data_IF_733967613424
#
_entry.id   IF_733967613424
#
_cell.length_a   1.000
_cell.length_b   1.000
_cell.length_c   1.000
_cell.angle_alpha   90.00
_cell.angle_beta   90.00
_cell.angle_gamma   90.00
#
_symmetry.space_group_name_H-M   'P 1'
#
loop_
_entity.id
_entity.type
_entity.pdbx_description
1 polymer ?
#
# COMPACT_ATOMS: atom_id res chain seq x y z
N UNK A 1 -6.02 4.33 18.69
CA UNK A 1 -4.89 2.67 18.84
C UNK A 1 -3.99 2.80 17.77
N UNK A 2 -3.09 2.56 18.62
CA UNK A 2 -1.28 3.00 17.51
C UNK A 2 -1.54 1.48 17.17
N UNK A 3 -1.32 1.13 16.23
CA UNK A 3 -1.45 -0.18 15.38
C UNK A 3 0.47 -0.29 15.76
N UNK A 4 1.24 -1.44 16.15
CA UNK A 4 2.22 -1.63 15.99
C UNK A 4 2.14 -2.38 14.60
N UNK A 5 2.82 -1.71 13.47
CA UNK A 5 2.69 -2.24 12.11
C UNK A 5 4.31 -3.49 12.02
N UNK A 6 5.13 -3.18 13.02
CA UNK A 6 5.91 -4.69 12.25
C UNK A 6 5.45 -5.53 12.77
N UNK A 7 4.68 -5.78 14.01
CA UNK A 7 4.14 -6.58 14.70
C UNK A 7 2.86 -7.15 13.24
N UNK A 8 2.36 -7.03 12.75
CA UNK A 8 0.84 -7.43 11.90
C UNK A 8 1.81 -7.84 10.54
N UNK A 9 2.72 -7.14 10.00
CA UNK A 9 3.75 -7.95 8.59
C UNK A 9 3.80 -8.91 8.54
N UNK A 10 4.58 -9.42 10.02
CA UNK A 10 5.16 -10.59 9.94
C UNK A 10 3.80 -11.39 10.05
N UNK A 11 2.45 -11.41 10.65
CA UNK A 11 1.30 -12.42 11.34
C UNK A 11 1.26 -12.88 8.95
N UNK A 12 1.41 -14.19 9.37
CA UNK A 12 0.17 -15.22 8.15
C UNK A 12 -0.56 -14.79 8.62
N UNK A 13 -1.48 -15.48 9.21
CA UNK A 13 -3.02 -15.37 9.53
C UNK A 13 -3.05 -13.66 10.44
N UNK A 14 -4.05 -12.38 9.84
CA UNK A 14 -4.69 -11.51 11.33
C UNK A 14 -5.47 -12.01 12.07
N UNK A 15 -4.89 -11.11 13.41
CA UNK A 15 -5.74 -11.41 14.47
C UNK A 15 -6.79 -10.42 14.15
N UNK A 16 -7.97 -10.26 15.56
CA UNK A 16 -9.01 -10.00 15.61
C UNK A 16 -8.96 -8.56 15.34
N UNK A 17 -7.85 -7.74 16.54
CA UNK A 17 -7.98 -6.76 15.61
C UNK A 17 -7.44 -6.20 14.57
N UNK A 18 -6.74 -6.44 13.59
CA UNK A 18 -6.43 -6.38 12.18
C UNK A 18 -7.40 -6.69 12.02
N UNK A 19 -8.21 -7.25 11.69
CA UNK A 19 -9.64 -7.76 11.10
C UNK A 19 -10.55 -6.74 11.00
N UNK A 20 -10.36 -6.02 12.33
CA UNK A 20 -11.16 -5.00 12.63
C UNK A 20 -11.56 -4.05 11.99
N UNK A 21 -10.22 -3.67 11.05
CA UNK A 21 -9.42 -2.91 10.21
C UNK A 21 -9.84 -2.87 8.88
N UNK A 22 -8.93 -4.13 8.61
CA UNK A 22 -9.83 -4.81 6.92
C UNK A 22 -10.76 -5.52 6.71
N UNK A 23 -11.62 -5.73 7.88
CA UNK A 23 -12.95 -6.43 7.19
C UNK A 23 -12.40 -7.71 6.90
N UNK A 24 -12.79 -8.19 5.85
CA UNK A 24 -12.73 -9.50 5.39
C UNK A 24 -11.57 -9.46 5.04
N UNK A 25 -10.74 -10.78 5.40
CA UNK A 25 -9.07 -10.97 4.93
C UNK A 25 -9.01 -11.39 3.34
N UNK A 26 -7.98 -10.55 2.66
CA UNK A 26 -7.65 -11.06 1.30
C UNK A 26 -7.33 -12.57 1.04
N UNK A 27 -8.29 -13.10 0.04
CA UNK A 27 -7.78 -14.29 -0.41
C UNK A 27 -6.19 -14.34 -0.38
N UNK A 28 -5.43 -13.64 -0.59
CA UNK A 28 -3.77 -13.83 -0.67
C UNK A 28 -3.15 -13.31 0.43
N UNK A 29 -3.71 -13.18 1.22
CA UNK A 29 -2.79 -12.30 2.26
C UNK A 29 -1.90 -13.31 2.75
N UNK A 30 -1.82 -14.37 2.73
CA UNK A 30 -0.45 -15.24 3.13
C UNK A 30 0.51 -15.03 2.17
N UNK A 31 0.37 -14.63 0.78
CA UNK A 31 1.57 -14.38 0.02
C UNK A 31 1.74 -12.89 -0.40
N UNK A 32 0.97 -11.84 0.12
CA UNK A 32 1.60 -10.99 -0.09
C UNK A 32 2.81 -10.38 0.54
N UNK A 33 3.59 -9.40 -0.07
CA UNK A 33 4.75 -8.72 0.49
C UNK A 33 4.97 -8.01 1.75
N UNK A 34 5.46 -7.80 2.46
CA UNK A 34 5.45 -7.21 3.56
C UNK A 34 4.74 -5.40 3.02
N UNK A 35 5.17 -4.64 2.31
CA UNK A 35 4.56 -3.30 1.59
C UNK A 35 3.08 -3.35 1.35
N UNK A 36 2.58 -4.85 0.77
CA UNK A 36 1.27 -5.05 0.24
C UNK A 36 0.21 -4.92 1.62
N UNK A 37 0.77 -5.94 2.28
CA UNK A 37 0.21 -6.03 3.87
C UNK A 37 0.25 -4.05 4.51
N UNK A 38 1.29 -3.43 4.80
CA UNK A 38 1.25 -2.32 5.15
C UNK A 38 0.17 -1.48 4.28
N UNK A 39 0.21 -1.35 2.97
CA UNK A 39 -0.59 -0.51 2.48
C UNK A 39 -1.82 -1.11 2.55
N UNK A 40 -2.33 -2.08 2.34
CA UNK A 40 -4.00 -2.43 3.07
C UNK A 40 -4.29 -2.44 4.49
N UNK A 41 -3.27 -2.50 5.59
CA UNK A 41 -3.80 -1.66 6.54
C UNK A 41 -3.90 -0.52 6.77
N UNK A 42 -2.65 0.30 6.73
CA UNK A 42 -2.82 2.01 6.55
C UNK A 42 -3.75 2.53 5.77
N UNK A 43 -3.74 1.92 4.83
CA UNK A 43 -5.12 2.27 3.78
C UNK A 43 -6.91 2.25 4.21
N UNK A 44 -6.34 1.15 5.22
CA UNK A 44 -8.15 1.28 5.75
C UNK A 44 -8.12 1.67 7.03
N UNK A 45 -7.18 1.74 7.78
CA UNK A 45 -7.41 2.53 9.11
C UNK A 45 -7.78 4.56 8.47
N UNK A 46 -6.85 5.22 7.98
CA UNK A 46 -7.17 6.06 6.89
C UNK A 46 -8.69 6.13 6.30
N UNK A 47 -9.19 5.56 5.96
CA UNK A 47 -10.17 5.24 5.34
C UNK A 47 -11.27 5.12 6.31
N UNK A 48 -11.12 4.15 7.61
CA UNK A 48 -11.90 4.19 8.59
C UNK A 48 -12.06 5.38 9.76
N UNK A 49 -11.07 5.61 9.54
CA UNK A 49 -10.78 7.50 11.00
C UNK A 49 -11.75 8.11 10.05
N UNK A 50 -11.75 8.43 8.54
CA UNK A 50 -12.25 9.16 7.96
C UNK A 50 -14.11 9.06 7.32
N UNK A 51 -14.20 7.64 7.95
CA UNK A 51 -15.28 7.55 7.59
C UNK A 51 -16.03 7.23 6.50
N UNK A 52 -15.38 7.23 5.73
CA UNK A 52 -14.92 6.55 4.02
C UNK A 52 -15.73 5.29 3.93
N UNK A 53 -15.57 3.94 4.87
CA UNK A 53 -15.75 2.81 4.22
C UNK A 53 -17.12 2.81 4.79
N UNK A 54 -18.30 2.02 4.11
CA UNK A 54 -19.39 1.17 4.51
C UNK A 54 -19.63 0.24 5.16
N UNK A 55 -20.44 -0.18 5.49
CA UNK A 55 -20.70 -1.75 6.63
C UNK A 55 -20.17 -2.73 6.13
N UNK A 56 -19.95 -2.94 5.10
CA UNK A 56 -18.66 -4.68 4.88
C UNK A 56 -17.30 -3.89 4.24
N UNK A 57 -16.97 -2.65 5.19
CA UNK A 57 -14.83 -2.22 4.84
C UNK A 57 -15.07 -1.75 3.80
N UNK A 58 -15.70 -1.66 2.66
CA UNK A 58 -15.52 -1.66 1.28
C UNK A 58 -15.98 0.43 1.06
N UNK A 59 -15.05 0.54 0.39
CA UNK A 59 -15.71 1.99 -0.37
C UNK A 59 -16.95 2.26 -0.71
N UNK A 60 -17.60 2.83 -1.04
CA UNK A 60 -18.56 3.03 -1.77
C UNK A 60 -18.89 3.12 -2.99
N UNK A 61 -19.63 2.58 -3.44
CA UNK A 61 -19.43 2.17 -4.99
C UNK A 61 -19.92 3.48 -5.93
N UNK A 62 -20.29 4.68 -5.46
CA UNK A 62 -20.56 6.03 -5.84
C UNK A 62 -19.24 6.67 -5.77
N UNK A 63 -18.38 6.44 -5.18
CA UNK A 63 -17.07 7.26 -4.53
C UNK A 63 -15.79 6.92 -5.60
N UNK A 64 -15.51 7.71 -6.47
CA UNK A 64 -14.69 7.40 -7.93
C UNK A 64 -13.36 7.70 -6.80
N UNK A 65 -11.90 7.11 -6.33
CA UNK A 65 -11.18 7.63 -5.56
C UNK A 65 -9.85 6.97 -6.19
N UNK A 66 -8.70 7.83 -5.87
CA UNK A 66 -7.40 7.45 -6.71
C UNK A 66 -6.47 7.13 -5.48
N UNK A 67 -5.45 6.58 -5.59
CA UNK A 67 -4.38 5.80 -4.65
C UNK A 67 -2.60 6.04 -5.15
N UNK A 68 -1.74 7.21 -4.98
CA UNK A 68 -1.23 7.56 -5.27
C UNK A 68 0.26 7.33 -4.20
N UNK A 69 1.34 6.77 -4.48
CA UNK A 69 2.45 7.06 -3.77
C UNK A 69 3.70 7.41 -4.10
N UNK A 70 4.47 8.22 -3.48
CA UNK A 70 6.18 8.08 -3.68
C UNK A 70 7.12 6.81 -2.86
N UNK A 71 7.86 6.63 -3.83
CA UNK A 71 8.69 5.89 -3.13
C UNK A 71 10.43 5.83 -3.36
N UNK A 72 11.18 5.98 -2.60
CA UNK A 72 12.66 6.17 -2.97
C UNK A 72 13.26 4.89 -3.17
N UNK A 73 12.64 3.58 -2.83
CA UNK A 73 13.18 2.68 -2.91
C UNK A 73 12.52 1.29 -3.96
N UNK A 74 11.30 1.51 -3.94
CA UNK A 74 10.18 0.95 -4.47
C UNK A 74 9.92 -0.45 -4.01
N UNK A 75 10.62 -1.20 -4.85
CA UNK A 75 10.15 -2.82 -4.16
C UNK A 75 11.94 -3.78 -3.74
N UNK A 76 12.55 -2.86 -3.60
CA UNK A 76 13.69 -3.27 -3.38
C UNK A 76 14.21 -5.05 -2.32
N UNK A 77 13.11 -4.64 -1.08
CA UNK A 77 13.09 -5.57 -0.30
C UNK A 77 12.50 -7.13 -0.72
N UNK A 78 11.55 -6.79 -1.59
CA UNK A 78 11.09 -7.94 -2.31
C UNK A 78 11.86 -8.35 -3.19
N UNK A 79 12.65 -7.52 -4.01
CA UNK A 79 13.87 -7.23 -4.72
C UNK A 79 14.76 -8.32 -4.50
N UNK A 80 15.03 -7.93 -3.62
CA UNK A 80 16.27 -8.67 -2.79
C UNK A 80 15.93 -10.13 -2.44
N UNK A 81 14.80 -10.15 -1.79
CA UNK A 81 14.40 -11.73 -1.49
C UNK A 81 13.98 -12.65 -2.77
N UNK A 82 13.32 -11.57 -4.05
CA UNK A 82 13.28 -12.52 -5.18
C UNK A 82 14.66 -13.40 -5.49
N UNK A 83 15.62 -12.28 -5.87
CA UNK A 83 17.00 -12.40 -5.89
C UNK A 83 17.96 -13.37 -5.23
N UNK A 84 17.46 -13.73 -4.00
CA UNK A 84 17.98 -14.85 -3.32
C UNK A 84 17.16 -16.23 -3.81
N UNK A 85 16.08 -16.60 -4.47
CA UNK A 85 15.59 -17.83 -4.76
C UNK A 85 16.22 -18.10 -5.97
N UNK A 86 17.01 -16.95 -6.67
CA UNK A 86 17.78 -17.73 -7.99
C UNK A 86 19.57 -17.76 -7.70
N UNK A 87 19.69 -17.94 -6.72
CA UNK A 87 21.04 -18.43 -6.08
C UNK A 87 21.56 -19.43 -6.37
N UNK A 88 20.44 -20.99 -6.35
CA UNK A 88 20.58 -22.18 -6.04
C UNK A 88 19.99 -22.16 -8.13
N UNK A 89 19.70 -21.76 -8.72
CA UNK A 89 19.06 -21.72 -9.96
C UNK A 89 17.71 -21.42 -10.91
N UNK A 90 17.88 -20.85 -12.18
CA UNK A 90 16.49 -20.17 -12.47
C UNK A 90 15.40 -20.89 -12.21
N UNK A 91 15.40 -22.55 -11.86
CA UNK A 91 14.26 -23.63 -11.99
C UNK A 91 13.67 -23.51 -10.35
N UNK A 92 14.36 -22.48 -9.24
CA UNK A 92 14.22 -22.23 -7.83
C UNK A 92 13.60 -21.02 -7.94
N UNK A 93 13.26 -19.93 -8.86
CA UNK A 93 12.56 -18.75 -8.91
C UNK A 93 11.41 -18.81 -8.37
N UNK A 94 11.36 -17.85 -7.45
CA UNK A 94 9.76 -18.04 -6.57
C UNK A 94 8.99 -16.96 -7.90
N UNK A 95 7.82 -17.92 -8.44
CA UNK A 95 6.98 -16.84 -8.72
C UNK A 95 5.65 -16.01 -7.96
N UNK A 96 5.73 -16.31 -6.93
CA UNK A 96 4.58 -15.69 -5.91
C UNK A 96 6.11 -14.31 -5.61
N UNK A 97 7.30 -14.18 -5.20
CA UNK A 97 8.00 -13.33 -4.97
C UNK A 97 8.37 -12.05 -6.44
N UNK A 98 8.37 -13.02 -7.40
CA UNK A 98 8.47 -12.05 -8.42
C UNK A 98 7.04 -11.40 -8.37
N UNK A 99 5.79 -11.82 -8.41
CA UNK A 99 4.48 -10.93 -9.06
C UNK A 99 4.76 -9.78 -7.74
N UNK A 100 5.78 -9.42 -6.91
CA UNK A 100 5.28 -8.45 -5.90
C UNK A 100 7.36 -7.24 -6.08
N UNK A 101 7.73 -7.58 -7.25
CA UNK A 101 8.88 -7.12 -7.88
C UNK A 101 8.66 -5.63 -8.43
N UNK A 102 7.15 -5.11 -8.10
CA UNK A 102 7.06 -4.09 -8.99
C UNK A 102 6.20 -3.13 -7.46
N UNK A 103 6.95 -1.74 -7.97
CA UNK A 103 6.26 -0.53 -6.65
C UNK A 103 4.81 -0.64 -6.76
N UNK A 104 4.09 -0.50 -7.54
CA UNK A 104 3.16 -0.32 -7.63
C UNK A 104 1.93 -1.59 -7.02
N UNK A 105 2.56 -2.45 -6.72
CA UNK A 105 1.83 -4.21 -6.21
C UNK A 105 1.29 -3.69 -4.93
N UNK A 106 1.79 -3.27 -4.13
CA UNK A 106 1.44 -2.40 -2.51
C UNK A 106 -0.21 -1.88 -2.60
N UNK A 107 -0.30 -1.33 -3.87
CA UNK A 107 -1.24 0.15 -3.45
C UNK A 107 -2.43 -0.75 -4.22
N UNK A 108 -1.95 -1.80 -5.57
CA UNK A 108 -3.06 -2.80 -5.63
C UNK A 108 -3.77 -3.33 -5.33
N UNK A 109 -2.69 -4.21 -4.45
CA UNK A 109 -3.57 -4.93 -3.44
C UNK A 109 -4.63 -4.53 -2.15
N UNK A 110 -4.01 -2.94 -2.19
CA UNK A 110 -5.45 -1.71 -1.10
C UNK A 110 -6.50 -1.71 -2.49
N UNK A 111 -5.91 -1.23 -3.60
CA UNK A 111 -7.06 -0.74 -4.39
C UNK A 111 -8.13 -2.14 -4.51
N UNK A 112 -7.63 -3.07 -4.88
CA UNK A 112 -8.35 -4.17 -5.32
C UNK A 112 -9.18 -4.71 -3.79
N UNK A 113 -8.79 -4.54 -2.43
CA UNK A 113 -9.32 -4.79 -1.45
C UNK A 113 -10.64 -3.71 -1.11
N UNK A 114 -10.26 -2.42 -1.41
CA UNK A 114 -11.75 -1.45 -0.89
C UNK A 114 -12.06 -0.85 -2.31
N UNK A 115 -12.10 -1.67 -3.11
CA UNK A 115 -12.63 -1.08 -4.43
C UNK A 115 -12.10 0.60 -4.91
N UNK A 116 -11.27 0.85 -4.78
CA UNK A 116 -10.71 2.03 -5.17
C UNK A 116 -10.20 1.81 -6.62
N UNK A 117 -10.92 2.60 -7.51
CA UNK A 117 -11.31 2.57 -9.14
C UNK A 117 -10.83 3.77 -10.21
N UNK A 118 -10.50 4.76 -9.01
CA UNK A 118 -9.62 5.33 -9.84
C UNK A 118 -8.35 5.41 -10.30
N UNK A 119 -7.15 6.42 -10.28
CA UNK A 119 -5.55 6.48 -10.86
C UNK A 119 -5.47 5.83 -9.21
N UNK A 120 -4.40 4.67 -9.45
CA UNK A 120 -3.74 4.06 -8.64
C UNK A 120 -2.38 3.33 -9.57
N UNK A 121 -1.39 3.88 -8.97
CA UNK A 121 0.18 4.18 -8.95
C UNK A 121 1.42 4.59 -8.09
N UNK A 122 2.54 4.22 -8.52
CA UNK A 122 3.75 4.57 -7.77
C UNK A 122 4.83 5.58 -8.46
N UNK A 123 5.42 6.34 -7.27
CA UNK A 123 6.12 7.26 -8.30
C UNK A 123 7.77 7.23 -7.55
N UNK A 124 8.78 7.05 -8.44
CA UNK A 124 10.33 7.07 -8.11
C UNK A 124 10.63 8.43 -7.80
N UNK A 125 10.79 8.79 -6.43
CA UNK A 125 11.22 10.21 -6.01
C UNK A 125 12.10 10.42 -4.76
N UNK A 126 12.79 11.19 -5.01
CA UNK A 126 13.67 11.82 -3.66
C UNK A 126 12.86 12.41 -2.43
N UNK A 127 11.73 13.23 -2.73
CA UNK A 127 10.62 13.68 -1.96
C UNK A 127 9.12 12.28 -2.38
N UNK A 128 9.32 11.35 -1.74
CA UNK A 128 8.53 10.55 -2.09
C UNK A 128 6.61 11.40 -1.52
N UNK A 129 6.62 11.89 -0.19
CA UNK A 129 5.42 11.94 -0.38
C UNK A 129 4.87 13.15 -0.83
N UNK A 130 6.03 14.44 -1.03
CA UNK A 130 5.79 15.26 -1.59
C UNK A 130 5.00 15.50 -3.19
N UNK A 131 6.35 14.38 -3.86
CA UNK A 131 5.44 14.09 -5.23
C UNK A 131 4.32 13.46 -5.42
N UNK A 132 3.78 12.40 -4.46
CA UNK A 132 2.39 11.78 -4.65
C UNK A 132 1.46 12.89 -4.23
N UNK A 133 1.94 14.29 -3.22
CA UNK A 133 0.21 15.07 -2.95
C UNK A 133 0.38 16.13 -4.12
N UNK A 134 1.51 16.36 -5.05
CA UNK A 134 1.97 16.88 -5.96
C UNK A 134 0.74 16.34 -7.29
N UNK A 135 1.40 15.14 -7.72
CA UNK A 135 0.36 14.77 -8.69
C UNK A 135 -0.96 14.33 -8.21
N UNK A 136 -1.32 13.94 -6.74
CA UNK A 136 -2.56 14.26 -6.46
C UNK A 136 -3.53 15.29 -6.58
N UNK A 137 -2.93 16.42 -6.27
CA UNK A 137 -3.60 17.61 -6.88
C UNK A 137 -3.94 18.27 -8.28
N UNK A 138 -2.56 17.25 -9.08
CA UNK A 138 -3.01 17.49 -10.49
C UNK A 138 -4.41 16.64 -11.14
N UNK A 139 -4.31 15.23 -10.62
CA UNK A 139 -5.74 14.41 -11.00
C UNK A 139 -6.70 15.57 -10.39
N UNK A 140 -7.13 15.56 -9.47
CA UNK A 140 -8.10 16.12 -8.93
C UNK A 140 -8.56 17.87 -9.58
N UNK A 141 -7.54 18.59 -9.80
CA UNK A 141 -8.07 19.49 -10.79
C UNK A 141 -8.29 19.34 -12.04
N UNK A 142 -7.96 17.94 -12.53
CA UNK A 142 -8.07 17.52 -13.93
C UNK A 142 -9.16 16.65 -14.39
N UNK A 143 -9.42 16.25 -13.45
CA UNK A 143 -10.41 15.24 -13.57
C UNK A 143 -11.66 15.34 -11.82
N UNK A 144 -12.97 16.17 -12.66
CA UNK A 144 -13.89 16.45 -11.75
C UNK A 144 -14.80 15.05 -11.38
N UNK A 145 -14.74 14.00 -12.01
CA UNK A 145 -15.02 13.18 -11.27
C UNK A 145 -14.58 12.13 -10.23
N UNK A 146 -13.48 12.26 -9.64
CA UNK A 146 -12.65 12.32 -8.59
C UNK A 146 -13.09 12.54 -7.40
N UNK A 147 -13.28 12.00 -6.47
CA UNK A 147 -13.95 12.51 -5.27
C UNK A 147 -13.06 13.29 -4.35
N UNK A 148 -11.79 11.88 -4.54
CA UNK A 148 -10.37 12.12 -3.36
C UNK A 148 -9.42 11.17 -4.04
N UNK A 149 -8.27 11.88 -3.77
CA UNK A 149 -7.21 10.57 -4.02
C UNK A 149 -6.30 10.59 -2.57
N UNK A 150 -6.00 9.85 -2.05
CA UNK A 150 -5.24 9.05 -0.85
C UNK A 150 -3.92 8.81 -1.56
N UNK A 151 -2.82 10.24 -0.99
CA UNK A 151 -1.50 10.35 -1.36
C UNK A 151 -0.76 9.90 -0.34
N UNK A 152 0.48 9.26 -0.58
CA UNK A 152 1.46 8.93 0.39
C UNK A 152 2.76 8.58 -0.14
N UNK A 153 3.54 8.06 1.04
CA UNK A 153 4.62 7.30 1.06
C UNK A 153 4.94 6.10 1.37
N UNK A 154 5.38 5.02 0.69
CA UNK A 154 5.30 3.86 1.53
C UNK A 154 6.80 3.08 0.84
N UNK A 155 7.50 2.83 2.23
CA UNK A 155 9.35 2.30 1.76
C UNK A 155 9.24 1.68 2.66
N UNK A 156 10.14 0.30 2.49
CA UNK A 156 10.64 -0.53 3.46
C UNK A 156 12.31 -0.18 2.95
N UNK A 157 13.14 0.25 4.16
CA UNK A 157 14.34 0.10 3.50
C UNK A 157 15.29 -1.13 4.84
N UNK A 158 16.06 -1.93 3.86
CA UNK A 158 16.19 -3.55 4.22
C UNK A 158 17.54 -2.65 5.22
N UNK A 159 17.56 -3.66 6.62
CA UNK A 159 18.84 -3.33 7.30
C UNK A 159 19.77 -4.54 6.47
N UNK A 160 20.65 -3.86 6.03
CA UNK A 160 21.93 -5.03 4.77
C UNK A 160 22.77 -5.75 6.15
N UNK A 161 22.86 -5.10 7.15
CA UNK A 161 23.51 -5.92 8.46
C UNK A 161 22.58 -6.88 9.50
N UNK A 162 21.84 -6.65 9.47
CA UNK A 162 20.64 -7.31 9.94
C UNK A 162 18.81 -7.73 9.40
N UNK A 163 19.00 -8.38 8.24
CA UNK A 163 17.86 -8.63 7.64
C UNK A 163 16.21 -8.59 8.98
N UNK A 164 16.38 -8.91 9.70
CA UNK A 164 15.09 -9.03 10.81
C UNK A 164 14.85 -7.54 11.50
N UNK A 165 15.40 -6.33 10.91
CA UNK A 165 15.68 -4.98 11.27
C UNK A 165 15.27 -4.47 10.19
N UNK A 166 13.77 -3.94 9.56
CA UNK A 166 13.58 -3.16 8.52
C UNK A 166 13.21 -1.58 9.20
N UNK A 167 13.34 -0.52 8.66
CA UNK A 167 12.51 0.54 8.91
C UNK A 167 11.26 0.99 7.73
N UNK A 168 10.37 1.29 8.54
CA UNK A 168 9.18 1.33 7.35
C UNK A 168 9.02 2.57 7.63
N UNK A 169 8.67 2.75 6.42
CA UNK A 169 8.21 4.44 6.43
C UNK A 169 6.90 4.32 5.69
N UNK A 170 5.47 4.32 6.01
CA UNK A 170 4.08 4.34 5.61
C UNK A 170 3.40 5.43 5.98
N UNK A 171 3.00 6.45 5.15
CA UNK A 171 2.58 7.72 5.57
C UNK A 171 1.68 7.88 4.56
N UNK A 172 -0.01 8.01 4.90
CA UNK A 172 -0.59 8.14 4.09
C UNK A 172 -1.86 9.44 4.56
N UNK A 173 -2.52 10.30 3.49
CA UNK A 173 -3.11 11.54 3.34
C UNK A 173 -4.48 11.53 2.21
N UNK A 174 -5.62 11.86 2.81
CA UNK A 174 -6.25 12.15 2.05
C UNK A 174 -6.76 13.39 1.28
N UNK A 175 -6.45 13.81 0.26
CA UNK A 175 -6.38 14.96 -0.62
C UNK A 175 -8.27 14.84 -1.15
N UNK A 176 -8.59 16.52 -1.42
CA UNK A 176 -9.63 16.75 -2.08
C UNK A 176 -9.38 18.11 -2.31
N UNK A 177 -10.15 18.35 -3.32
CA UNK A 177 -10.33 19.70 -3.68
C UNK A 177 -10.97 20.62 -2.41
N UNK A 178 -10.46 21.55 -2.25
CA UNK A 178 -11.05 22.52 -1.44
C UNK A 178 -11.92 23.30 -1.94
N UNK A 179 -13.29 23.09 -2.32
CA UNK A 179 -14.21 24.20 -2.97
C UNK A 179 -14.30 25.37 -2.29
N UNK A 180 -13.51 26.35 -2.41
CA UNK A 180 -13.74 27.89 -1.61
C UNK A 180 -15.12 28.53 -2.43
#
# INVERSE_FOLDING_TARGET
MQFDIEKYWLQEIPDSSLTSVIGEIPKRWGRMDPASRIAVVEIGLLLKQANLLAKNNLLNKEIKAGLITGSKLGSLVTDLAFSKTLEEGVDNASPILFGYTLPNIPLAEAACHYKIIGPVYSIISEKPLDCAIEEANFWLKNDSGISFIIAGELDITPDLENITHQVISAKFKIIKLNHA
#
